data_IF_866497567376
#
_entry.id   IF_866497567376
#
_cell.length_a   1.000
_cell.length_b   1.000
_cell.length_c   1.000
_cell.angle_alpha   90.00
_cell.angle_beta   90.00
_cell.angle_gamma   90.00
#
_symmetry.space_group_name_H-M   'P 1'
#
loop_
_entity.id
_entity.type
_entity.pdbx_description
1 polymer ?
#
# COMPACT_ATOMS: atom_id res chain seq x y z
N UNK A 1 31.32 -33.20 -11.79
CA UNK A 1 30.43 -34.42 -10.85
C UNK A 1 28.94 -33.83 -11.88
N UNK A 2 28.56 -34.78 -11.59
CA UNK A 2 26.95 -34.91 -11.91
C UNK A 2 25.88 -35.16 -11.26
N UNK A 3 24.87 -34.48 -11.81
CA UNK A 3 23.38 -35.14 -10.42
C UNK A 3 23.61 -36.51 -11.08
N UNK A 4 22.48 -37.35 -9.47
CA UNK A 4 23.24 -38.64 -9.41
C UNK A 4 22.02 -38.83 -10.43
N UNK A 5 22.18 -40.69 -11.10
CA UNK A 5 21.43 -40.75 -11.68
C UNK A 5 20.13 -41.43 -11.65
N UNK A 6 20.00 -41.55 -10.39
CA UNK A 6 18.92 -41.39 -9.83
C UNK A 6 17.57 -40.17 -9.86
N UNK A 7 18.22 -39.15 -8.87
CA UNK A 7 17.68 -37.72 -9.44
C UNK A 7 17.75 -37.26 -10.44
N UNK A 8 18.42 -37.58 -11.54
CA UNK A 8 18.19 -37.17 -12.93
C UNK A 8 17.47 -37.83 -13.44
N UNK A 9 17.35 -39.03 -13.43
CA UNK A 9 15.67 -39.97 -13.89
C UNK A 9 14.36 -39.62 -13.41
N UNK A 10 14.52 -38.49 -11.85
CA UNK A 10 13.23 -38.44 -11.27
C UNK A 10 13.29 -37.28 -11.95
N UNK A 11 13.99 -36.38 -11.76
CA UNK A 11 13.86 -34.85 -11.97
C UNK A 11 13.15 -34.86 -14.30
N UNK A 12 13.50 -35.71 -14.93
CA UNK A 12 13.37 -35.71 -16.44
C UNK A 12 11.99 -36.29 -16.05
N UNK A 13 11.73 -37.74 -15.23
CA UNK A 13 10.25 -38.17 -15.57
C UNK A 13 9.18 -36.67 -14.80
N UNK A 14 9.79 -36.01 -14.03
CA UNK A 14 8.73 -34.91 -13.23
C UNK A 14 8.57 -33.90 -15.14
N UNK A 15 9.15 -33.34 -15.13
CA UNK A 15 9.46 -32.29 -16.47
C UNK A 15 8.49 -32.71 -17.32
N UNK A 16 8.72 -34.05 -17.96
CA UNK A 16 7.97 -34.44 -18.76
C UNK A 16 6.64 -34.61 -18.75
N UNK A 17 6.19 -34.62 -17.28
CA UNK A 17 4.86 -34.75 -16.93
C UNK A 17 3.93 -32.97 -17.09
N UNK A 18 4.72 -32.52 -17.30
CA UNK A 18 4.82 -30.96 -17.43
C UNK A 18 4.07 -30.09 -16.13
N UNK A 19 4.83 -29.66 -15.20
CA UNK A 19 4.80 -28.96 -14.12
C UNK A 19 4.06 -27.83 -14.01
N UNK A 20 3.22 -27.13 -13.73
CA UNK A 20 2.69 -25.71 -13.29
C UNK A 20 3.89 -25.15 -13.02
N UNK A 21 5.20 -24.95 -11.64
CA UNK A 21 5.71 -24.33 -10.94
C UNK A 21 6.62 -25.51 -9.95
N UNK A 22 7.73 -25.00 -10.14
CA UNK A 22 8.83 -25.82 -9.58
C UNK A 22 9.32 -24.69 -8.24
N UNK A 23 10.11 -25.05 -7.09
CA UNK A 23 10.63 -24.75 -6.29
C UNK A 23 11.43 -25.59 -5.38
N UNK A 24 12.32 -25.74 -4.86
CA UNK A 24 13.98 -26.41 -4.31
C UNK A 24 14.03 -25.82 -2.69
N UNK A 25 13.45 -26.98 -2.06
CA UNK A 25 13.97 -26.63 -0.77
C UNK A 25 15.42 -26.45 -0.32
N UNK A 26 16.24 -25.77 -0.60
CA UNK A 26 17.54 -26.37 -0.69
C UNK A 26 18.22 -26.79 1.02
N UNK A 27 17.72 -26.47 2.44
CA UNK A 27 17.45 -26.86 3.96
C UNK A 27 17.37 -28.09 3.68
N UNK A 28 16.63 -28.78 2.93
CA UNK A 28 15.76 -30.03 3.04
C UNK A 28 16.48 -31.36 1.59
N UNK A 29 16.94 -30.51 0.85
CA UNK A 29 16.84 -31.10 -0.46
C UNK A 29 16.00 -31.73 -1.27
N UNK A 30 14.60 -31.02 -1.11
CA UNK A 30 14.12 -31.61 -1.71
C UNK A 30 13.91 -30.69 -3.17
N UNK A 31 13.37 -31.05 -4.45
CA UNK A 31 12.68 -30.57 -5.13
C UNK A 31 11.35 -30.52 -5.05
N UNK A 32 10.21 -29.65 -5.37
CA UNK A 32 8.66 -29.88 -5.44
C UNK A 32 8.32 -29.31 -6.46
N UNK A 33 7.26 -30.18 -7.07
CA UNK A 33 6.87 -29.10 -8.47
C UNK A 33 5.14 -29.80 -8.30
N UNK A 34 4.71 -28.69 -8.52
CA UNK A 34 2.84 -28.68 -8.76
C UNK A 34 2.89 -28.86 -10.40
N UNK A 35 1.53 -29.42 -9.98
CA UNK A 35 1.07 -30.04 -11.24
C UNK A 35 -0.36 -30.37 -10.87
N UNK A 36 -1.40 -30.28 -11.92
CA UNK A 36 -2.92 -30.02 -11.87
C UNK A 36 -3.67 -31.35 -10.84
N UNK A 37 -2.57 -32.70 -10.54
CA UNK A 37 -3.06 -33.65 -9.54
C UNK A 37 -2.50 -33.46 -8.19
N UNK A 38 -1.96 -32.34 -8.34
CA UNK A 38 -1.01 -32.43 -6.77
C UNK A 38 0.46 -31.98 -6.78
N UNK A 39 1.10 -31.91 -5.43
CA UNK A 39 2.26 -31.45 -5.46
C UNK A 39 3.02 -32.87 -5.26
N UNK A 40 4.09 -32.59 -6.34
CA UNK A 40 5.02 -34.39 -6.41
C UNK A 40 6.13 -33.49 -5.90
N UNK A 41 7.03 -34.38 -4.93
CA UNK A 41 8.02 -34.24 -3.79
C UNK A 41 8.81 -35.33 -4.13
N UNK A 42 10.44 -34.55 -4.48
CA UNK A 42 11.65 -35.11 -4.93
C UNK A 42 12.74 -34.88 -4.02
N UNK A 43 13.22 -35.90 -3.07
CA UNK A 43 14.14 -35.82 -2.53
C UNK A 43 15.12 -36.09 -3.42
N UNK A 44 16.64 -35.54 -2.82
CA UNK A 44 17.39 -35.26 -3.49
C UNK A 44 18.83 -35.92 -2.99
N UNK A 45 19.51 -36.44 -3.71
CA UNK A 45 20.83 -37.60 -3.01
C UNK A 45 22.28 -37.07 -3.97
N UNK A 46 22.33 -35.74 -2.82
CA UNK A 46 23.76 -34.81 -3.55
C UNK A 46 24.94 -35.81 -3.51
N UNK A 47 25.84 -35.74 -4.62
CA UNK A 47 26.98 -36.43 -4.69
C UNK A 47 28.09 -35.33 -4.38
N UNK A 48 28.08 -34.44 -4.41
CA UNK A 48 29.09 -32.95 -4.09
C UNK A 48 27.85 -31.92 -2.89
N UNK A 49 29.03 -31.18 -2.83
CA UNK A 49 28.41 -30.37 -1.89
C UNK A 49 27.01 -29.56 -1.96
N UNK A 50 25.64 -29.41 -1.67
CA UNK A 50 24.89 -28.74 -1.18
C UNK A 50 24.37 -27.62 -2.15
N UNK A 51 25.24 -26.63 -2.28
CA UNK A 51 25.13 -25.51 -2.91
C UNK A 51 25.47 -25.89 -4.50
N UNK A 52 26.38 -26.67 -4.54
CA UNK A 52 27.25 -27.13 -6.22
C UNK A 52 25.88 -27.75 -6.58
N UNK A 53 25.31 -28.96 -6.10
CA UNK A 53 24.14 -29.62 -6.25
C UNK A 53 23.10 -29.48 -6.64
N UNK A 54 22.40 -28.13 -5.96
CA UNK A 54 21.20 -27.30 -6.31
C UNK A 54 21.82 -26.53 -7.63
N UNK A 55 22.49 -25.98 -7.44
CA UNK A 55 23.12 -25.39 -8.74
C UNK A 55 23.20 -26.00 -10.16
N UNK A 56 23.53 -27.17 -9.93
CA UNK A 56 23.46 -28.08 -11.05
C UNK A 56 22.16 -28.44 -11.74
N UNK A 57 20.94 -29.01 -10.45
CA UNK A 57 20.01 -28.89 -10.62
C UNK A 57 19.03 -27.87 -11.42
N UNK A 58 19.18 -26.28 -10.82
CA UNK A 58 18.73 -25.34 -12.14
C UNK A 58 19.67 -24.96 -12.97
N UNK A 59 20.29 -25.29 -12.88
CA UNK A 59 20.96 -25.25 -14.71
C UNK A 59 20.40 -26.50 -15.42
N UNK A 60 20.17 -27.38 -15.04
CA UNK A 60 19.19 -29.10 -15.81
C UNK A 60 17.67 -28.20 -15.92
N UNK A 61 17.10 -27.71 -14.98
CA UNK A 61 15.79 -27.15 -15.46
C UNK A 61 16.26 -25.75 -16.54
N UNK A 62 16.80 -25.01 -16.04
CA UNK A 62 16.82 -23.81 -17.15
C UNK A 62 17.07 -24.45 -18.50
N UNK A 63 17.70 -25.64 -18.85
CA UNK A 63 18.24 -26.17 -19.86
C UNK A 63 16.85 -26.61 -20.77
N UNK A 64 16.04 -27.28 -19.63
CA UNK A 64 14.63 -27.92 -20.14
C UNK A 64 13.83 -26.93 -20.22
N UNK A 65 13.92 -26.05 -19.84
CA UNK A 65 12.66 -24.49 -20.02
C UNK A 65 13.01 -23.52 -21.27
N UNK A 66 14.70 -23.42 -21.02
CA UNK A 66 15.28 -21.95 -22.51
C UNK A 66 15.93 -23.17 -23.68
N UNK A 67 15.42 -24.09 -23.53
CA UNK A 67 16.92 -24.96 -25.02
C UNK A 67 18.03 -24.28 -25.35
N UNK A 68 18.51 -23.79 -24.20
CA UNK A 68 20.31 -23.36 -24.80
C UNK A 68 21.19 -23.82 -23.96
N UNK A 69 22.43 -23.99 -24.49
CA UNK A 69 23.46 -24.68 -23.70
C UNK A 69 24.58 -23.60 -23.00
N UNK A 70 24.05 -22.10 -23.37
CA UNK A 70 24.98 -20.98 -22.94
C UNK A 70 25.19 -20.21 -21.62
N UNK A 71 26.20 -21.14 -20.52
CA UNK A 71 26.48 -21.01 -19.71
C UNK A 71 25.43 -20.05 -18.77
N UNK A 72 25.12 -21.11 -17.28
CA UNK A 72 24.45 -20.27 -15.85
C UNK A 72 25.25 -18.64 -15.65
N UNK A 73 24.70 -17.50 -16.26
CA UNK A 73 25.07 -15.99 -15.63
C UNK A 73 24.72 -15.84 -14.78
N UNK A 74 26.20 -15.10 -14.04
CA UNK A 74 25.55 -14.74 -12.81
C UNK A 74 24.41 -13.71 -12.03
N UNK A 75 23.70 -13.47 -12.95
CA UNK A 75 23.11 -11.94 -12.90
C UNK A 75 21.78 -12.46 -13.77
N UNK A 76 20.35 -12.29 -13.02
CA UNK A 76 18.75 -12.92 -13.44
C UNK A 76 19.10 -11.43 -14.59
N UNK A 77 19.29 -10.23 -14.43
CA UNK A 77 18.87 -9.19 -15.01
C UNK A 77 18.72 -9.42 -16.06
N UNK A 78 20.11 -10.12 -16.64
CA UNK A 78 20.21 -10.41 -18.25
C UNK A 78 18.85 -10.73 -19.25
N UNK A 79 19.16 -11.54 -18.26
CA UNK A 79 17.83 -12.55 -18.73
C UNK A 79 16.66 -11.78 -18.90
N UNK A 80 16.13 -11.06 -17.92
CA UNK A 80 14.49 -10.54 -17.86
C UNK A 80 14.31 -9.72 -18.98
N UNK A 81 15.29 -9.06 -19.38
CA UNK A 81 15.07 -8.38 -20.74
C UNK A 81 14.56 -8.96 -22.01
N UNK A 82 14.58 -10.37 -22.02
CA UNK A 82 14.33 -11.03 -23.16
C UNK A 82 13.42 -12.23 -22.97
N UNK A 83 12.99 -12.36 -21.69
CA UNK A 83 11.71 -13.03 -20.95
C UNK A 83 10.24 -12.44 -20.73
N UNK A 84 10.52 -10.69 -20.52
CA UNK A 84 9.58 -9.90 -20.68
C UNK A 84 8.36 -10.14 -20.94
N UNK A 85 8.69 -10.62 -22.98
CA UNK A 85 7.17 -11.00 -23.44
C UNK A 85 6.61 -11.72 -23.84
N UNK A 86 7.05 -13.23 -23.48
CA UNK A 86 6.61 -14.54 -24.32
C UNK A 86 6.51 -15.54 -23.38
N UNK A 87 6.64 -15.68 -22.13
CA UNK A 87 6.15 -16.85 -21.24
C UNK A 87 6.22 -16.71 -19.78
N UNK A 88 5.59 -16.01 -18.61
CA UNK A 88 5.63 -15.85 -17.40
C UNK A 88 5.16 -17.21 -16.50
N UNK A 89 4.97 -18.36 -17.48
CA UNK A 89 4.56 -19.70 -16.70
C UNK A 89 5.92 -20.48 -16.62
N UNK A 90 6.73 -20.45 -17.70
CA UNK A 90 7.96 -20.95 -17.66
C UNK A 90 9.21 -20.30 -16.79
N UNK A 91 9.09 -18.82 -16.79
CA UNK A 91 9.65 -18.73 -15.31
C UNK A 91 10.07 -19.56 -14.13
N UNK A 92 8.20 -19.47 -13.72
CA UNK A 92 8.05 -20.76 -12.57
C UNK A 92 8.72 -22.59 -12.37
N UNK A 93 8.98 -22.73 -13.77
CA UNK A 93 9.86 -23.77 -14.07
C UNK A 93 11.32 -23.70 -13.12
N UNK A 94 11.99 -22.86 -13.11
CA UNK A 94 13.42 -22.97 -12.85
C UNK A 94 13.81 -22.90 -11.30
N UNK A 95 12.92 -23.01 -10.72
CA UNK A 95 13.35 -23.68 -9.19
C UNK A 95 14.04 -22.44 -8.55
N UNK A 96 14.43 -21.48 -9.09
CA UNK A 96 14.65 -19.97 -8.59
C UNK A 96 13.75 -19.14 -7.70
N UNK A 97 13.51 -18.66 -6.55
CA UNK A 97 13.08 -17.98 -5.93
C UNK A 97 13.11 -16.71 -6.59
N UNK A 98 14.02 -15.73 -7.23
CA UNK A 98 14.07 -14.71 -7.67
C UNK A 98 12.98 -14.71 -8.75
N UNK A 99 12.88 -16.04 -9.80
CA UNK A 99 11.88 -16.24 -10.66
C UNK A 99 10.28 -16.39 -10.43
N UNK A 100 10.53 -16.32 -9.59
CA UNK A 100 8.97 -16.18 -8.70
C UNK A 100 8.60 -14.99 -8.37
N UNK A 101 9.67 -14.26 -7.89
CA UNK A 101 9.20 -12.66 -7.62
C UNK A 101 9.70 -11.44 -8.63
N UNK A 102 10.33 -12.40 -9.48
CA UNK A 102 10.01 -11.38 -11.24
C UNK A 102 8.82 -11.37 -11.66
N UNK A 103 7.98 -13.00 -11.68
CA UNK A 103 6.25 -13.11 -11.91
C UNK A 103 5.21 -12.18 -11.40
N UNK A 104 5.40 -12.21 -9.85
CA UNK A 104 4.84 -11.46 -8.55
C UNK A 104 4.95 -9.96 -9.04
N UNK A 105 5.56 -9.33 -9.95
CA UNK A 105 5.75 -8.09 -10.44
C UNK A 105 5.70 -7.79 -11.53
N UNK A 106 5.31 -8.65 -12.16
CA UNK A 106 4.71 -8.60 -13.56
C UNK A 106 3.39 -8.00 -13.31
N UNK A 107 3.08 -7.08 -14.70
CA UNK A 107 1.76 -5.78 -14.32
C UNK A 107 0.97 -7.03 -15.48
N UNK A 108 1.15 -8.19 -16.14
CA UNK A 108 0.39 -9.27 -16.55
C UNK A 108 -0.38 -10.07 -16.00
N UNK A 109 0.49 -10.29 -14.89
CA UNK A 109 -0.13 -11.46 -13.67
C UNK A 109 -1.73 -11.73 -13.45
N UNK A 110 -1.95 -12.60 -13.98
CA UNK A 110 -3.45 -13.39 -13.80
C UNK A 110 -3.86 -14.22 -12.12
N UNK A 111 -4.67 -14.03 -12.16
CA UNK A 111 -4.72 -14.75 -10.68
C UNK A 111 -4.65 -16.05 -10.62
N UNK A 112 -4.70 -17.06 -11.65
CA UNK A 112 -3.93 -18.12 -11.85
C UNK A 112 -2.53 -18.12 -11.57
N UNK A 113 -1.60 -17.39 -12.49
CA UNK A 113 -0.90 -17.14 -12.35
C UNK A 113 -0.21 -17.04 -10.96
N UNK A 114 -0.95 -16.22 -9.96
CA UNK A 114 -0.86 -15.36 -9.20
C UNK A 114 -0.60 -16.69 -7.91
N UNK A 115 -1.56 -17.62 -8.22
CA UNK A 115 -1.58 -18.96 -7.52
C UNK A 115 -0.35 -19.60 -7.77
N UNK A 116 0.28 -19.60 -8.79
CA UNK A 116 1.47 -20.44 -8.73
C UNK A 116 2.28 -19.97 -8.59
N UNK A 117 2.95 -19.12 -8.44
CA UNK A 117 3.46 -17.58 -7.71
C UNK A 117 3.59 -18.10 -6.37
N UNK A 118 2.06 -17.60 -5.84
CA UNK A 118 2.13 -17.96 -4.31
C UNK A 118 2.03 -19.55 -3.69
N UNK A 119 2.27 -20.43 -4.57
CA UNK A 119 3.07 -21.63 -4.42
C UNK A 119 4.35 -21.99 -4.07
N UNK A 120 4.97 -21.38 -5.41
CA UNK A 120 6.26 -21.70 -5.28
C UNK A 120 7.07 -20.39 -4.07
N UNK A 121 6.60 -19.81 -3.88
CA UNK A 121 7.37 -18.59 -2.97
C UNK A 121 6.45 -17.99 -1.89
N UNK A 122 5.59 -18.07 -1.00
CA UNK A 122 5.02 -17.43 0.09
C UNK A 122 5.80 -16.52 1.05
N UNK A 123 5.78 -15.04 0.50
CA UNK A 123 6.32 -14.43 0.82
C UNK A 123 5.70 -12.32 0.84
N UNK A 124 5.47 -12.42 1.80
CA UNK A 124 4.96 -10.73 2.52
C UNK A 124 4.62 -9.78 1.05
N UNK A 125 6.25 -9.91 0.61
CA UNK A 125 6.67 -7.89 -0.44
C UNK A 125 5.94 -8.69 -1.67
N UNK A 126 5.89 -10.14 -1.67
CA UNK A 126 4.96 -10.86 -2.95
C UNK A 126 3.22 -10.84 -3.07
N UNK A 127 2.80 -11.09 -1.94
CA UNK A 127 1.68 -10.76 -1.44
C UNK A 127 0.98 -9.67 -1.30
N UNK A 128 2.25 -8.45 -0.91
CA UNK A 128 1.80 -7.17 -1.32
C UNK A 128 1.57 -6.51 -2.91
N UNK A 129 2.89 -6.90 -3.28
CA UNK A 129 2.56 -6.46 -4.85
C UNK A 129 1.63 -7.45 -5.91
N UNK A 130 1.18 -8.36 -5.67
CA UNK A 130 -0.37 -9.44 -6.27
C UNK A 130 -1.56 -8.26 -5.74
N UNK A 131 -1.45 -7.84 -4.67
CA UNK A 131 -2.32 -7.03 -4.30
C UNK A 131 -2.71 -5.58 -4.97
N UNK A 132 -1.92 -5.06 -5.56
CA UNK A 132 -1.61 -3.80 -6.12
C UNK A 132 -2.41 -4.28 -7.43
N UNK A 133 -2.41 -5.38 -7.83
CA UNK A 133 -3.45 -5.56 -8.81
C UNK A 133 -4.99 -6.06 -8.78
N UNK A 134 -5.65 -5.02 -9.49
CA UNK A 134 -7.29 -4.99 -9.29
C UNK A 134 -7.71 -6.21 -10.04
N UNK A 135 -7.08 -6.94 -11.12
CA UNK A 135 -7.30 -8.35 -11.05
C UNK A 135 -7.16 -9.45 -10.29
N UNK A 136 -6.30 -9.40 -9.57
CA UNK A 136 -6.01 -10.30 -8.36
C UNK A 136 -6.48 -10.33 -6.78
N UNK A 137 -7.01 -8.74 -6.89
CA UNK A 137 -7.72 -8.46 -5.51
C UNK A 137 -9.09 -8.96 -5.79
N UNK A 138 -9.84 -8.84 -7.38
CA UNK A 138 -11.30 -9.31 -7.79
C UNK A 138 -10.73 -10.31 -7.92
N UNK A 139 -9.83 -11.33 -7.82
CA UNK A 139 -10.04 -12.85 -8.34
C UNK A 139 -9.53 -13.95 -6.82
N UNK A 140 -9.63 -14.91 -6.90
CA UNK A 140 -9.49 -16.11 -5.53
C UNK A 140 -7.87 -15.40 -4.64
N UNK A 141 -7.38 -14.76 -5.30
CA UNK A 141 -6.19 -14.81 -4.77
C UNK A 141 -6.18 -13.82 -3.53
N UNK A 142 -6.63 -13.04 -4.24
CA UNK A 142 -6.96 -11.76 -3.69
C UNK A 142 -7.41 -12.39 -2.16
N UNK A 143 -8.78 -12.10 -1.69
CA UNK A 143 -8.62 -12.74 0.07
C UNK A 143 -7.94 -13.64 0.96
N UNK A 144 -7.23 -14.54 -0.49
CA UNK A 144 -5.74 -15.26 0.62
C UNK A 144 -4.59 -14.96 1.03
N UNK A 145 -4.51 -13.81 0.00
CA UNK A 145 -2.98 -12.76 0.08
C UNK A 145 -3.23 -11.90 1.49
N UNK A 146 -4.61 -11.31 0.97
CA UNK A 146 -4.90 -10.12 2.29
C UNK A 146 -5.17 -11.21 3.42
N UNK A 147 -5.63 -12.07 4.03
CA UNK A 147 -5.12 -12.78 5.13
C UNK A 147 -4.35 -13.16 5.64
N UNK A 148 -3.38 -13.77 4.67
CA UNK A 148 -1.67 -14.37 5.21
C UNK A 148 -0.76 -12.79 5.56
N UNK A 149 -1.48 -11.75 4.60
CA UNK A 149 -0.65 -10.55 5.26
C UNK A 149 -1.04 -10.18 6.98
N UNK A 150 -2.71 -10.24 6.93
CA UNK A 150 -3.15 -10.07 8.21
C UNK A 150 -2.27 -10.83 9.40
N UNK A 151 -2.41 -12.12 8.90
CA UNK A 151 -1.90 -13.00 10.22
C UNK A 151 -0.02 -12.52 10.26
N UNK A 152 0.81 -11.97 9.22
CA UNK A 152 2.20 -11.43 9.51
C UNK A 152 1.93 -10.53 9.52
N UNK A 153 0.96 -9.45 9.92
CA UNK A 153 1.22 -8.03 10.34
C UNK A 153 1.55 -8.27 11.72
N UNK A 154 1.60 -9.04 12.70
CA UNK A 154 2.29 -8.80 14.29
C UNK A 154 3.93 -9.26 13.98
N UNK A 155 4.15 -9.69 12.68
CA UNK A 155 5.72 -9.34 13.14
C UNK A 155 6.43 -8.37 11.82
N UNK A 156 5.34 -7.47 11.21
CA UNK A 156 5.97 -6.16 10.55
C UNK A 156 6.43 -5.14 11.67
N UNK A 157 7.39 -4.85 11.40
CA UNK A 157 8.25 -3.77 12.22
C UNK A 157 7.94 -2.60 11.88
N UNK A 158 8.48 -2.82 10.27
CA UNK A 158 8.61 -1.15 9.71
C UNK A 158 7.23 -0.54 9.25
N UNK A 159 7.06 0.77 9.40
CA UNK A 159 6.03 1.62 9.73
C UNK A 159 5.33 1.73 8.29
N UNK A 160 6.06 2.14 7.34
CA UNK A 160 6.07 1.60 5.76
C UNK A 160 5.04 0.83 5.49
N UNK A 161 5.91 -0.36 5.92
CA UNK A 161 5.10 -1.77 5.75
C UNK A 161 3.67 -2.23 6.04
N UNK A 162 3.99 -2.03 7.59
CA UNK A 162 2.69 -1.68 8.10
C UNK A 162 1.59 -1.16 7.37
N UNK A 163 1.71 0.68 6.86
CA UNK A 163 0.92 1.11 6.42
C UNK A 163 0.33 0.56 4.94
N UNK A 164 1.60 0.14 3.97
CA UNK A 164 1.18 -0.31 2.63
C UNK A 164 0.55 -1.85 3.28
N UNK A 165 0.44 -2.45 4.13
CA UNK A 165 -0.06 -3.15 3.87
C UNK A 165 -1.52 -3.47 4.16
N UNK A 166 -1.98 -2.64 5.47
CA UNK A 166 -2.88 -1.87 5.52
C UNK A 166 -3.86 -1.37 4.34
N UNK A 167 -3.22 -0.53 3.69
CA UNK A 167 -3.78 0.21 2.50
C UNK A 167 -4.25 -0.83 1.38
N UNK A 168 -3.24 -2.24 1.40
CA UNK A 168 -3.50 -3.41 0.38
C UNK A 168 -4.88 -4.28 0.99
N UNK A 169 -4.90 -4.46 2.21
CA UNK A 169 -5.54 -5.23 2.74
C UNK A 169 -7.40 -4.87 2.81
N UNK A 170 -7.30 -3.63 3.07
CA UNK A 170 -8.44 -2.52 3.25
C UNK A 170 -8.92 -2.65 2.13
N UNK A 171 -8.65 -2.75 0.83
CA UNK A 171 -9.72 -2.88 -0.34
C UNK A 171 -10.87 -3.75 -0.21
N UNK A 172 -11.91 -3.19 -0.84
CA UNK A 172 -13.62 -3.82 -0.99
C UNK A 172 -13.34 -5.39 -1.04
N UNK A 173 -13.97 -6.02 -0.40
CA UNK A 173 -13.93 -7.36 -0.55
C UNK A 173 -13.08 -8.26 0.15
N UNK A 174 -11.67 -7.59 0.45
CA UNK A 174 -10.97 -8.75 1.25
C UNK A 174 -11.29 -8.98 2.68
N UNK A 175 -11.88 -8.48 3.45
CA UNK A 175 -11.31 -8.47 4.64
C UNK A 175 -13.57 -8.36 5.21
N UNK A 176 -13.54 -9.25 5.69
CA UNK A 176 -15.09 -8.87 6.40
C UNK A 176 -15.01 -7.90 7.45
N UNK A 177 -16.30 -7.59 7.96
CA UNK A 177 -16.41 -6.12 8.72
C UNK A 177 -15.57 -6.44 10.38
N UNK A 178 -15.70 -7.70 10.56
CA UNK A 178 -15.43 -7.92 12.26
C UNK A 178 -13.89 -7.97 12.24
N UNK A 179 -13.03 -8.38 10.99
CA UNK A 179 -11.79 -8.39 10.79
C UNK A 179 -11.38 -7.00 10.68
N UNK A 180 -11.85 -6.21 10.33
CA UNK A 180 -11.72 -4.70 9.90
C UNK A 180 -11.72 -3.72 11.04
N UNK A 181 -12.96 -4.71 12.11
CA UNK A 181 -13.27 -3.88 13.56
C UNK A 181 -11.93 -4.07 14.45
N UNK A 182 -10.92 -5.64 14.27
CA UNK A 182 -10.18 -6.05 15.01
C UNK A 182 -9.00 -5.45 14.84
N UNK A 183 -8.65 -4.67 13.50
CA UNK A 183 -7.36 -4.39 12.85
C UNK A 183 -7.25 -2.26 13.37
N UNK A 184 -8.72 -2.28 13.30
CA UNK A 184 -8.99 -0.56 13.76
C UNK A 184 -8.58 -0.86 15.69
N UNK A 185 -8.85 -1.76 16.36
CA UNK A 185 -8.93 -1.95 17.71
C UNK A 185 -7.47 -1.34 18.14
N UNK A 186 -6.82 -2.14 17.38
CA UNK A 186 -5.08 -2.39 17.12
C UNK A 186 -4.16 -1.30 16.76
N UNK A 187 -4.58 -0.24 16.28
CA UNK A 187 -4.48 1.03 15.92
C UNK A 187 -4.54 1.96 16.90
N UNK A 188 -4.48 1.66 18.06
CA UNK A 188 -4.26 2.75 19.51
C UNK A 188 -3.30 2.13 20.07
N UNK A 189 -2.26 1.30 19.36
CA UNK A 189 -1.52 0.43 20.24
C UNK A 189 -0.39 1.21 18.72
N UNK A 190 -0.48 0.88 17.87
CA UNK A 190 0.33 0.91 16.27
C UNK A 190 -0.11 1.74 15.81
N UNK A 191 -0.17 3.19 15.87
CA UNK A 191 -0.73 4.39 14.79
C UNK A 191 -0.61 4.62 13.98
N UNK A 192 1.00 3.31 12.95
CA UNK A 192 0.54 3.09 11.47
C UNK A 192 -0.49 2.61 10.81
N UNK A 193 -0.89 1.93 11.78
CA UNK A 193 -2.32 1.41 11.40
C UNK A 193 -3.79 2.17 10.69
N UNK A 194 -3.89 3.25 11.56
CA UNK A 194 -4.43 4.20 11.25
C UNK A 194 -3.94 4.74 9.97
N UNK A 195 -3.10 5.53 9.39
CA UNK A 195 -2.59 5.94 8.83
C UNK A 195 -3.23 5.42 7.21
N UNK A 196 -2.92 3.95 7.45
CA UNK A 196 -3.71 2.81 6.15
C UNK A 196 -5.22 3.28 6.23
N UNK A 197 -5.74 3.24 7.38
CA UNK A 197 -7.49 3.22 7.58
C UNK A 197 -7.81 4.86 6.93
N UNK A 198 -7.04 5.61 7.05
CA UNK A 198 -7.27 7.27 6.71
C UNK A 198 -7.25 7.14 5.28
N UNK A 199 -6.54 6.36 4.11
CA UNK A 199 -5.75 5.88 3.08
C UNK A 199 -7.24 5.72 2.51
N UNK A 200 -7.38 4.56 3.45
CA UNK A 200 -8.17 3.47 2.13
C UNK A 200 -9.60 4.26 2.53
N UNK A 201 -10.17 3.97 3.75
CA UNK A 201 -11.90 4.29 4.02
C UNK A 201 -12.27 5.17 4.73
N UNK A 202 -11.47 6.32 3.62
CA UNK A 202 -11.72 7.82 4.12
C UNK A 202 -13.26 7.96 4.81
N UNK A 203 -14.22 7.44 4.53
CA UNK A 203 -15.50 7.89 4.38
C UNK A 203 -16.86 7.09 5.42
N UNK A 204 -15.74 5.59 5.83
CA UNK A 204 -15.92 4.15 6.42
C UNK A 204 -15.44 3.85 7.39
N UNK A 205 -14.59 4.77 8.10
CA UNK A 205 -14.29 4.43 9.08
C UNK A 205 -15.41 4.16 10.41
N UNK A 206 -14.44 2.70 10.69
CA UNK A 206 -15.30 2.30 12.41
C UNK A 206 -15.74 3.02 13.12
N UNK A 207 -16.63 3.32 13.31
CA UNK A 207 -17.35 3.88 14.89
C UNK A 207 -18.03 5.43 14.14
N UNK A 208 -18.18 5.38 12.47
CA UNK A 208 -18.79 5.88 12.25
C UNK A 208 -20.27 6.42 12.75
N UNK A 209 -20.67 5.24 12.30
CA UNK A 209 -22.84 4.94 13.15
C UNK A 209 -22.93 5.30 14.38
N UNK A 210 -23.28 6.36 14.30
CA UNK A 210 -23.84 6.90 15.65
C UNK A 210 -23.53 8.61 16.20
N UNK A 211 -22.42 8.79 15.39
CA UNK A 211 -21.88 10.23 15.60
C UNK A 211 -22.88 11.52 14.99
N UNK A 212 -23.09 12.61 15.88
CA UNK A 212 -24.15 13.88 15.45
C UNK A 212 -24.16 13.88 14.37
N UNK A 213 -24.59 14.27 13.07
CA UNK A 213 -24.72 14.48 12.02
C UNK A 213 -24.69 16.51 12.13
N UNK A 214 -24.04 17.17 11.08
CA UNK A 214 -23.79 18.52 11.91
C UNK A 214 -25.23 18.99 11.34
N UNK A 215 -24.86 20.23 11.98
CA UNK A 215 -26.56 21.33 11.44
C UNK A 215 -27.36 20.79 10.21
N UNK A 216 -28.89 20.36 10.30
CA UNK A 216 -29.10 19.74 9.17
C UNK A 216 -29.72 21.08 8.10
N UNK A 217 -29.50 22.32 8.29
CA UNK A 217 -29.42 23.45 7.51
C UNK A 217 -28.48 23.63 6.28
N UNK A 218 -27.20 23.86 7.34
CA UNK A 218 -26.07 24.12 6.48
C UNK A 218 -25.99 22.75 5.45
N UNK A 219 -26.21 21.68 6.34
CA UNK A 219 -25.59 20.06 5.56
C UNK A 219 -26.28 20.01 3.75
N UNK A 220 -27.71 20.40 4.15
CA UNK A 220 -28.72 20.53 2.92
C UNK A 220 -27.95 20.96 2.09
N UNK A 221 -27.95 22.86 2.24
CA UNK A 221 -27.36 23.65 1.72
C UNK A 221 -26.24 22.84 1.11
N UNK A 222 -25.05 22.61 1.27
CA UNK A 222 -23.65 22.60 0.88
C UNK A 222 -24.06 21.17 0.00
N UNK A 223 -25.24 20.41 0.40
CA UNK A 223 -25.24 19.29 -0.73
C UNK A 223 -26.31 19.92 -1.84
N UNK A 224 -26.85 20.75 -1.84
CA UNK A 224 -27.31 21.39 -3.27
C UNK A 224 -26.17 21.97 -3.95
N UNK A 225 -25.35 22.98 -3.22
CA UNK A 225 -24.20 23.77 -3.56
C UNK A 225 -23.05 22.53 -4.60
N UNK A 226 -23.17 21.35 -3.89
CA UNK A 226 -22.20 20.21 -4.60
C UNK A 226 -22.46 19.81 -5.77
N UNK A 227 -24.30 19.69 -5.81
CA UNK A 227 -25.00 18.94 -7.12
C UNK A 227 -24.91 20.36 -8.02
N UNK A 228 -24.85 21.53 -7.93
CA UNK A 228 -24.50 22.57 -8.53
C UNK A 228 -23.27 22.21 -9.43
N UNK A 229 -22.05 21.71 -8.98
CA UNK A 229 -20.83 21.74 -9.27
C UNK A 229 -19.97 22.46 -8.31
N UNK A 230 -20.33 23.10 -7.45
CA UNK A 230 -19.27 23.14 -6.06
C UNK A 230 -18.72 22.21 -5.51
N UNK A 231 -17.62 22.23 -5.73
CA UNK A 231 -16.15 21.07 -5.06
C UNK A 231 -16.11 20.81 -3.63
N UNK A 232 -15.57 22.64 -3.57
CA UNK A 232 -15.30 22.81 -2.12
C UNK A 232 -17.01 22.83 -1.12
N UNK A 233 -18.16 23.13 -2.30
CA UNK A 233 -19.27 22.94 -0.72
C UNK A 233 -19.15 21.32 -0.71
N UNK A 234 -19.19 20.40 -1.91
CA UNK A 234 -19.08 18.87 -1.52
C UNK A 234 -17.98 18.54 -0.30
N UNK A 235 -16.55 19.28 -0.14
CA UNK A 235 -15.86 18.68 0.78
C UNK A 235 -15.95 19.17 2.03
N UNK A 236 -16.41 20.47 2.20
CA UNK A 236 -16.93 20.89 3.43
C UNK A 236 -18.36 19.82 3.87
N UNK A 237 -19.16 19.48 3.15
CA UNK A 237 -20.15 18.80 3.61
C UNK A 237 -19.41 17.27 3.97
N UNK A 238 -18.66 16.98 3.06
CA UNK A 238 -17.79 15.96 3.77
C UNK A 238 -16.90 15.92 4.59
N UNK A 239 -16.72 16.77 5.20
CA UNK A 239 -15.69 17.15 6.60
C UNK A 239 -16.67 17.19 7.28
N UNK A 240 -17.95 18.03 7.52
CA UNK A 240 -18.66 17.50 8.95
C UNK A 240 -19.63 16.44 8.78
N UNK A 241 -19.74 15.91 7.76
CA UNK A 241 -20.24 14.42 8.05
C UNK A 241 -19.78 13.56 9.20
N UNK A 242 -20.83 12.89 10.00
CA UNK A 242 -20.10 12.15 11.16
C UNK A 242 -18.81 11.64 10.94
N UNK A 243 -18.67 10.46 9.37
CA UNK A 243 -17.29 9.72 8.93
C UNK A 243 -16.12 10.52 8.78
N UNK A 244 -16.40 11.81 8.33
CA UNK A 244 -15.22 13.34 8.01
C UNK A 244 -14.69 13.48 9.18
N UNK A 245 -15.92 13.52 10.47
CA UNK A 245 -15.33 14.03 12.40
C UNK A 245 -14.49 13.20 12.75
N UNK A 246 -14.56 11.83 12.31
CA UNK A 246 -13.44 11.09 12.98
C UNK A 246 -12.47 10.90 12.11
N UNK A 247 -12.44 10.90 10.65
CA UNK A 247 -11.80 11.00 9.82
C UNK A 247 -10.34 12.14 10.27
N UNK A 248 -10.92 13.51 10.60
CA UNK A 248 -10.02 14.59 11.14
C UNK A 248 -9.74 13.94 12.77
N UNK A 249 -10.58 13.39 13.46
CA UNK A 249 -10.06 13.20 14.89
C UNK A 249 -8.99 12.04 15.03
N UNK A 250 -9.06 10.88 14.11
CA UNK A 250 -8.10 9.69 13.87
C UNK A 250 -6.58 10.92 13.13
N UNK A 251 -6.38 11.58 12.31
CA UNK A 251 -5.48 12.02 11.51
C UNK A 251 -4.91 13.23 12.90
N UNK A 252 -5.89 13.70 13.66
CA UNK A 252 -5.25 14.36 14.73
C UNK A 252 -4.15 13.24 15.86
N UNK A 253 -5.52 12.62 16.03
CA UNK A 253 -4.70 11.31 17.28
C UNK A 253 -3.08 10.80 16.48
N UNK A 254 -2.85 10.72 15.32
CA UNK A 254 -1.76 10.58 14.67
C UNK A 254 -0.60 11.12 14.80
N UNK A 255 -0.97 12.39 14.28
CA UNK A 255 -0.24 13.76 14.19
C UNK A 255 0.30 14.26 15.71
N UNK A 256 -0.22 14.29 16.58
CA UNK A 256 -0.46 14.34 17.94
C UNK A 256 0.78 13.63 18.45
N UNK A 257 1.07 11.94 17.93
CA UNK A 257 1.90 11.41 18.73
C UNK A 257 3.02 10.35 17.61
N UNK A 258 3.36 10.73 16.48
CA UNK A 258 3.69 9.99 15.34
C UNK A 258 4.82 9.15 15.92
N UNK A 259 5.39 7.91 15.68
CA UNK A 259 6.58 6.82 15.66
C UNK A 259 7.08 7.47 15.28
N UNK A 260 7.17 7.52 14.00
CA UNK A 260 8.40 7.91 12.98
C UNK A 260 8.52 9.28 12.55
N UNK A 261 9.33 9.48 10.98
CA UNK A 261 9.13 10.42 10.17
C UNK A 261 8.15 10.07 9.31
N UNK A 262 8.02 8.47 8.98
CA UNK A 262 7.18 8.22 7.69
C UNK A 262 5.96 8.18 7.89
N UNK A 263 5.53 7.96 9.23
CA UNK A 263 4.05 7.97 9.74
C UNK A 263 3.76 9.62 9.56
N UNK A 264 4.59 10.77 9.64
CA UNK A 264 4.39 11.44 9.59
C UNK A 264 3.98 12.38 8.29
N UNK A 265 4.68 11.68 7.22
CA UNK A 265 5.12 12.09 5.90
C UNK A 265 3.51 11.65 5.28
N UNK A 266 3.65 10.02 5.56
CA UNK A 266 2.49 9.60 4.90
C UNK A 266 1.07 10.33 5.22
N UNK A 267 1.00 10.80 6.47
CA UNK A 267 -0.48 11.24 7.04
C UNK A 267 -0.58 12.54 6.26
N UNK A 268 0.48 13.23 6.09
CA UNK A 268 0.52 14.28 5.26
C UNK A 268 -0.19 14.14 4.30
N UNK A 269 0.50 13.43 3.18
CA UNK A 269 0.41 12.47 2.01
C UNK A 269 -1.49 12.46 1.88
N UNK A 270 -1.84 11.38 2.93
CA UNK A 270 -3.24 11.05 3.16
C UNK A 270 -4.33 12.23 3.14
N UNK A 271 -3.62 12.98 3.88
CA UNK A 271 -4.78 14.60 4.44
C UNK A 271 -4.70 15.35 2.66
N UNK A 272 -3.22 15.52 1.90
CA UNK A 272 -3.64 16.42 1.13
C UNK A 272 -4.52 15.65 0.24
N UNK A 273 -4.25 14.12 -0.25
CA UNK A 273 -5.55 13.24 -1.08
C UNK A 273 -7.18 13.95 -0.94
N UNK A 274 -6.96 13.38 0.52
CA UNK A 274 -8.86 13.79 1.35
C UNK A 274 -9.06 15.49 0.77
N UNK A 275 -8.04 16.46 1.05
CA UNK A 275 -8.53 17.56 0.68
C UNK A 275 -8.38 18.33 -0.59
N UNK A 276 -8.18 17.37 -1.65
CA UNK A 276 -7.70 17.84 -3.01
C UNK A 276 -8.35 18.53 -3.57
N UNK A 277 -9.76 18.49 -3.45
CA UNK A 277 -11.00 19.43 -4.00
C UNK A 277 -10.81 20.75 -3.53
N UNK A 278 -9.70 21.25 -2.78
CA UNK A 278 -9.45 22.32 -2.63
C UNK A 278 -8.19 22.90 -2.94
N UNK A 279 -7.46 22.36 -4.05
CA UNK A 279 -5.97 22.10 -4.59
C UNK A 279 -5.89 21.93 -5.92
N UNK A 280 -7.25 21.59 -7.06
CA UNK A 280 -7.18 20.86 -8.32
C UNK A 280 -5.87 21.21 -8.84
N UNK A 281 -4.98 22.04 -8.72
CA UNK A 281 -3.96 22.08 -9.33
C UNK A 281 -2.59 20.96 -9.23
N UNK A 282 -3.08 20.37 -8.04
CA UNK A 282 -2.02 19.32 -7.39
C UNK A 282 -1.24 20.02 -6.19
N UNK A 283 -0.29 19.21 -5.40
CA UNK A 283 0.49 19.22 -4.95
C UNK A 283 1.58 20.27 -5.16
N UNK A 284 1.78 21.41 -3.98
CA UNK A 284 2.90 21.94 -3.56
C UNK A 284 3.93 22.18 -2.89
N UNK A 285 5.56 21.98 -3.09
CA UNK A 285 6.30 22.05 -1.92
C UNK A 285 6.26 23.34 -1.34
N UNK A 286 5.45 23.85 -0.33
CA UNK A 286 5.74 24.97 0.33
C UNK A 286 5.46 24.59 2.07
N UNK A 287 5.88 25.98 2.59
CA UNK A 287 6.05 25.56 3.94
C UNK A 287 4.65 25.65 4.49
N UNK A 288 4.23 25.58 5.63
CA UNK A 288 2.78 25.68 6.58
C UNK A 288 2.73 27.21 6.57
N UNK A 289 3.58 28.25 6.74
CA UNK A 289 3.39 29.70 6.52
C UNK A 289 2.71 30.19 5.17
N UNK A 290 3.69 29.73 3.83
CA UNK A 290 3.44 29.83 2.74
C UNK A 290 1.99 29.16 2.66
N UNK A 291 1.78 28.33 2.62
CA UNK A 291 0.15 27.55 2.48
C UNK A 291 -0.57 28.48 3.55
N UNK A 292 -0.54 28.92 4.43
CA UNK A 292 -1.73 30.17 5.25
C UNK A 292 -1.69 31.47 4.58
N UNK A 293 -0.76 31.76 4.32
CA UNK A 293 -0.69 33.23 3.16
C UNK A 293 -0.91 32.99 2.01
N UNK A 294 -1.15 31.94 1.31
CA UNK A 294 -1.70 31.43 -0.02
C UNK A 294 -3.00 31.35 0.44
N UNK A 295 -3.39 30.53 1.13
CA UNK A 295 -4.84 30.02 1.70
C UNK A 295 -6.19 31.70 1.81
N UNK A 296 -4.89 32.53 2.57
CA UNK A 296 -5.65 33.75 3.20
C UNK A 296 -5.97 34.50 1.53
N UNK A 297 -5.39 34.78 0.82
CA UNK A 297 -5.13 35.33 -0.38
C UNK A 297 -6.17 34.43 -1.15
N UNK A 298 -6.27 33.42 -1.30
CA UNK A 298 -7.07 32.64 -1.82
C UNK A 298 -8.71 32.68 -1.44
N UNK A 299 -9.03 32.70 -0.12
CA UNK A 299 -10.37 32.79 -0.07
C UNK A 299 -10.37 34.42 0.07
N UNK A 300 -9.47 35.22 0.36
CA UNK A 300 -9.70 37.03 -0.27
C UNK A 300 -10.39 37.16 -1.03
N UNK A 301 -9.94 36.54 -2.24
CA UNK A 301 -10.22 36.85 -4.05
C UNK A 301 -11.57 37.23 -4.28
N UNK A 302 -11.96 38.35 -4.76
CA UNK A 302 -13.38 38.02 -5.08
C UNK A 302 -13.53 37.36 -6.68
N UNK A 303 -12.55 36.85 -7.13
CA UNK A 303 -12.46 36.50 -8.53
C UNK A 303 -12.93 34.52 -8.21
N UNK A 304 -12.76 34.41 -7.37
CA UNK A 304 -12.96 33.21 -6.74
C UNK A 304 -14.39 32.33 -6.07
N UNK A 305 -15.40 32.45 -7.46
CA UNK A 305 -16.60 32.21 -7.46
C UNK A 305 -17.13 31.51 -6.90
N UNK A 306 -16.14 30.30 -6.55
CA UNK A 306 -16.79 28.72 -5.83
C UNK A 306 -17.01 28.89 -4.08
N UNK A 307 -15.42 29.83 -3.61
CA UNK A 307 -15.31 30.69 -2.59
C UNK A 307 -16.43 31.64 -2.05
N UNK A 308 -16.89 32.75 -2.77
CA UNK A 308 -17.81 33.42 -2.75
C UNK A 308 -19.22 32.78 -2.37
N UNK A 309 -19.60 32.34 -3.64
CA UNK A 309 -21.12 31.32 -3.38
C UNK A 309 -21.00 30.76 -1.20
N UNK A 310 -20.19 30.25 -1.02
CA UNK A 310 -20.40 29.26 -0.15
C UNK A 310 -19.53 30.59 1.41
N UNK A 311 -19.33 32.11 1.13
CA UNK A 311 -19.42 32.65 2.05
C UNK A 311 -20.81 33.63 1.60
N UNK A 312 -21.33 33.71 0.63
CA UNK A 312 -22.86 34.02 0.76
C UNK A 312 -24.00 33.91 1.41
N UNK A 313 -23.28 31.89 2.15
CA UNK A 313 -24.18 31.34 2.64
C UNK A 313 -24.09 31.68 3.93
N UNK A 314 -22.67 31.85 4.61
CA UNK A 314 -22.31 32.01 6.09
C UNK A 314 -20.87 32.50 5.61
N UNK A 315 -20.64 34.28 6.15
CA UNK A 315 -19.64 34.68 6.08
C UNK A 315 -18.34 33.83 7.07
N UNK A 316 -18.74 33.65 7.90
CA UNK A 316 -18.28 32.32 9.31
C UNK A 316 -17.47 31.54 8.57
N UNK A 317 -17.95 31.04 7.56
CA UNK A 317 -16.64 29.66 6.67
C UNK A 317 -16.04 30.00 6.19
N UNK A 318 -15.18 31.59 5.82
CA UNK A 318 -14.22 31.92 5.72
C UNK A 318 -12.95 30.82 6.60
N UNK A 319 -12.96 30.65 7.51
CA UNK A 319 -12.01 30.59 8.46
C UNK A 319 -11.59 28.92 8.19
N UNK A 320 -12.88 28.42 7.84
CA UNK A 320 -12.89 26.48 7.26
C UNK A 320 -12.03 26.33 5.87
N UNK A 321 -12.96 27.26 5.14
CA UNK A 321 -12.02 26.97 3.93
C UNK A 321 -10.52 27.49 3.94
N UNK A 322 -9.98 28.56 4.25
CA UNK A 322 -8.34 28.74 4.86
C UNK A 322 -8.32 27.44 4.63
N UNK A 323 -8.77 27.05 6.27
CA UNK A 323 -8.04 25.42 6.58
C UNK A 323 -8.27 24.59 5.46
N UNK A 324 -9.11 24.28 4.78
CA UNK A 324 -9.27 23.28 3.61
C UNK A 324 -8.06 23.46 3.09
N UNK A 325 -7.64 24.28 2.29
CA UNK A 325 -7.02 24.99 1.24
C UNK A 325 -5.68 25.10 2.03
N UNK A 326 -5.18 24.91 3.50
CA UNK A 326 -3.97 24.64 4.28
C UNK A 326 -3.42 23.33 4.10
N UNK A 327 -4.80 22.64 4.51
CA UNK A 327 -4.38 21.01 4.40
C UNK A 327 -4.45 20.03 3.12
N UNK A 328 -5.11 20.67 2.23
CA UNK A 328 -4.52 20.46 0.84
C UNK A 328 -3.41 20.23 0.03
N UNK A 329 -2.47 21.50 1.10
CA UNK A 329 -1.24 21.47 0.57
C UNK A 329 -0.44 20.74 1.70
N UNK A 330 -0.79 19.64 1.81
CA UNK A 330 -0.21 18.73 3.40
C UNK A 330 0.69 17.38 1.93
N UNK A 331 2.02 18.09 2.35
CA UNK A 331 2.81 17.09 1.75
C UNK A 331 4.62 17.85 2.67
N UNK A 332 5.42 17.05 2.32
CA UNK A 332 6.59 17.19 2.73
C UNK A 332 7.34 18.46 2.69
N UNK A 333 6.87 19.74 1.82
CA UNK A 333 7.03 20.86 2.47
C UNK A 333 6.78 21.50 3.61
N UNK A 334 5.27 20.62 4.27
CA UNK A 334 5.27 21.47 5.75
C UNK A 334 6.52 21.41 6.40
N UNK A 335 7.00 19.67 6.91
CA UNK A 335 7.91 19.22 7.69
C UNK A 335 8.74 19.44 7.46
N UNK A 336 9.55 19.71 6.29
CA UNK A 336 10.99 20.14 5.77
C UNK A 336 11.57 21.13 6.42
N UNK A 337 10.87 21.78 6.99
CA UNK A 337 12.34 23.17 8.05
C UNK A 337 12.74 22.56 9.25
N UNK A 338 11.98 21.46 9.38
CA UNK A 338 12.87 20.34 10.20
C UNK A 338 13.22 19.41 10.00
N UNK A 339 12.70 18.50 9.29
CA UNK A 339 13.01 16.81 8.72
C UNK A 339 14.05 17.36 7.84
N UNK A 340 13.98 18.11 6.98
CA UNK A 340 15.96 18.72 6.20
C UNK A 340 16.85 19.03 7.05
N UNK A 341 16.69 18.70 8.66
CA UNK A 341 17.92 19.38 9.46
C UNK A 341 18.42 18.15 10.59
N UNK A 342 17.39 16.97 10.22
CA UNK A 342 17.49 15.87 11.25
C UNK A 342 16.51 14.64 11.00
N UNK A 343 17.35 13.59 11.45
CA UNK A 343 16.90 12.42 11.31
C UNK A 343 16.41 11.36 12.66
N UNK A 344 16.47 12.59 13.36
CA UNK A 344 15.74 11.87 14.78
C UNK A 344 14.07 11.62 14.25
N UNK A 345 14.08 10.61 15.80
CA UNK A 345 13.19 9.47 15.67
C UNK A 345 12.69 9.72 17.31
N UNK A 346 11.64 9.34 17.46
CA UNK A 346 10.46 9.55 18.89
C UNK A 346 10.24 10.16 19.43
N UNK A 347 10.72 10.94 20.70
CA UNK A 347 10.02 11.77 21.54
C UNK A 347 11.06 13.04 20.71
N UNK A 348 12.86 12.69 20.47
CA UNK A 348 13.60 14.35 19.75
C UNK A 348 12.84 14.60 18.63
N UNK A 349 12.23 13.61 18.09
CA UNK A 349 11.56 13.95 16.29
C UNK A 349 10.24 15.01 17.18
N UNK A 350 9.50 14.28 18.28
CA UNK A 350 8.13 15.11 18.38
C UNK A 350 8.52 16.85 18.86
N UNK A 351 9.21 16.66 19.45
CA UNK A 351 10.12 18.02 19.93
C UNK A 351 9.90 18.89 19.23
N UNK A 352 11.11 18.35 17.92
CA UNK A 352 11.33 19.17 16.86
C UNK A 352 10.47 19.24 16.03
N UNK A 353 9.57 19.29 16.44
CA UNK A 353 8.37 19.14 14.84
C UNK A 353 6.98 20.00 15.52
N UNK A 354 6.86 19.85 16.82
CA UNK A 354 6.11 20.65 17.69
C UNK A 354 5.99 21.79 17.20
N UNK A 355 6.70 22.73 16.39
CA UNK A 355 6.33 24.27 16.18
C UNK A 355 5.90 24.08 15.13
N UNK A 356 6.06 23.54 14.20
CA UNK A 356 5.75 22.83 12.60
C UNK A 356 4.17 22.74 13.10
N UNK A 357 3.76 21.01 13.75
CA UNK A 357 2.84 20.32 13.96
C UNK A 357 1.38 20.76 14.84
N UNK A 358 1.70 21.59 15.54
CA UNK A 358 0.97 22.50 16.30
C UNK A 358 -0.28 23.14 15.42
N UNK A 359 0.59 24.74 14.90
CA UNK A 359 -0.68 25.17 13.73
C UNK A 359 -1.18 24.46 12.98
N UNK A 360 -0.28 23.42 12.44
CA UNK A 360 -1.08 22.20 11.17
C UNK A 360 -2.12 21.71 12.11
N UNK A 361 -1.98 21.16 13.18
CA UNK A 361 -3.56 20.72 14.19
C UNK A 361 -4.03 21.43 14.87
N UNK A 362 -3.68 22.66 14.39
CA UNK A 362 -4.79 24.02 14.28
C UNK A 362 -5.50 24.19 13.10
N UNK A 363 -5.67 24.08 12.25
CA UNK A 363 -6.05 23.62 11.03
C UNK A 363 -7.23 22.99 11.25
N UNK A 364 -6.41 21.24 11.58
CA UNK A 364 -7.33 20.46 11.76
C UNK A 364 -8.95 21.00 12.85
N UNK A 365 -8.31 21.37 13.61
CA UNK A 365 -9.49 21.95 15.14
C UNK A 365 -9.74 22.44 14.34
N UNK A 366 -10.11 23.74 13.50
CA UNK A 366 -11.00 24.62 12.72
C UNK A 366 -12.02 23.50 11.93
N UNK A 367 -11.84 22.41 11.61
CA UNK A 367 -12.73 21.54 10.65
C UNK A 367 -13.27 20.74 11.72
N UNK A 368 -13.19 20.54 12.82
CA UNK A 368 -13.30 19.49 13.84
C UNK A 368 -14.99 20.55 14.69
N UNK A 369 -16.11 19.82 14.29
CA UNK A 369 -17.77 20.52 14.80
C UNK A 369 -17.33 20.59 16.68
#
# INVERSE_FOLDING_TARGET
MEISPEDSLRLNVMLANKPQAIRIDESRMIVYALSEKGEMEIPLNPTCRDEHYIKQIREMLSMHVLGSPSGYPQHIWSRMGHLSNENLEDLLLLGEPEAAVAVAYSSELTDELARKVWWALEDAENARQMLRLPQIVKGEMGPKLAAFLVEFLPFETEAEKIMDTMQLVLQPGLLDVALIQDLWKRGKRKNAFYVGFLASLPDDLPGAAGQQQPQPDLSEQLQVMAGEGNRLAGLLYRVFSASGQIWLATLRQVLEKPGNQDVVNWSLEVAAKYFSAARPEGLVDATLEELADEARRWVDDPGNALVQQILDLDPQLAQKLRALRVLSGSGYGVVRPVFGKTDAIGTLMRRKLQPVMQPYLGYVALLQG
#
